data_IF_463143107898
#
_entry.id   IF_463143107898
#
_cell.length_a   1.000
_cell.length_b   1.000
_cell.length_c   1.000
_cell.angle_alpha   90.00
_cell.angle_beta   90.00
_cell.angle_gamma   90.00
#
_symmetry.space_group_name_H-M   'P 1'
#
loop_
_entity.id
_entity.type
_entity.pdbx_description
1 polymer ?
#
# COMPACT_ATOMS: atom_id res chain seq x y z
N UNK A 1 -25.18 -8.28 -5.92
CA UNK A 1 -24.55 -7.81 -5.37
C UNK A 1 -24.58 -7.11 -6.14
N UNK A 2 -24.69 -5.76 -5.54
CA UNK A 2 -24.44 -4.59 -6.56
C UNK A 2 -22.97 -4.09 -6.96
N UNK A 3 -22.54 -4.10 -8.07
CA UNK A 3 -21.20 -3.91 -8.61
C UNK A 3 -20.49 -2.61 -7.91
N UNK A 4 -21.42 -1.68 -7.86
CA UNK A 4 -21.12 0.04 -7.19
C UNK A 4 -20.77 -0.09 -6.16
N UNK A 5 -20.77 -1.13 -5.09
CA UNK A 5 -20.78 -1.35 -3.60
C UNK A 5 -18.98 -1.71 -3.51
N UNK A 6 -18.78 -2.59 -4.74
CA UNK A 6 -17.20 -3.27 -4.57
C UNK A 6 -16.68 -2.30 -4.89
N UNK A 7 -16.84 -1.82 -5.75
CA UNK A 7 -15.44 -0.63 -6.61
C UNK A 7 -15.96 0.45 -5.54
N UNK A 8 -16.53 0.94 -4.95
CA UNK A 8 -16.25 2.10 -3.83
C UNK A 8 -15.56 1.45 -2.42
N UNK A 9 -15.58 0.27 -2.83
CA UNK A 9 -14.81 -0.56 -1.18
C UNK A 9 -13.39 -1.09 -1.59
N UNK A 10 -13.24 -1.31 -3.05
CA UNK A 10 -12.02 -1.14 -3.32
C UNK A 10 -11.48 0.17 -3.28
N UNK A 11 -11.41 1.34 -3.98
CA UNK A 11 -10.97 2.56 -4.20
C UNK A 11 -10.84 3.27 -2.14
N UNK A 12 -11.29 3.07 -1.55
CA UNK A 12 -11.04 3.16 -0.20
C UNK A 12 -10.13 2.48 0.31
N UNK A 13 -10.26 1.32 0.43
CA UNK A 13 -9.08 0.32 0.11
C UNK A 13 -7.47 0.72 -0.46
N UNK A 14 -7.67 1.07 -1.28
CA UNK A 14 -6.77 1.44 -1.98
C UNK A 14 -6.03 2.86 -1.66
N UNK A 15 -7.07 4.43 -1.06
CA UNK A 15 -6.77 5.19 -0.50
C UNK A 15 -5.97 4.79 0.46
N UNK A 16 -6.50 3.88 1.30
CA UNK A 16 -6.16 3.68 2.50
C UNK A 16 -4.90 2.99 2.77
N UNK A 17 -4.41 2.17 1.83
CA UNK A 17 -2.85 1.59 1.65
C UNK A 17 -1.99 2.52 1.42
N UNK A 18 -2.25 3.93 0.04
CA UNK A 18 -1.27 4.30 0.36
C UNK A 18 -1.48 5.43 1.39
N UNK A 19 -2.51 5.76 2.24
CA UNK A 19 -1.99 6.47 3.41
C UNK A 19 -1.37 5.80 4.31
N UNK A 20 -1.74 4.10 4.39
CA UNK A 20 -0.92 3.46 5.45
C UNK A 20 0.88 3.73 5.02
N UNK A 21 1.09 3.76 3.75
CA UNK A 21 2.55 3.55 3.00
C UNK A 21 3.25 4.74 3.24
N UNK A 22 2.31 5.94 3.09
CA UNK A 22 2.77 7.27 3.60
C UNK A 22 3.50 6.97 5.15
N UNK A 23 2.52 6.94 6.01
CA UNK A 23 2.92 6.58 7.44
C UNK A 23 4.07 5.70 7.34
N UNK A 24 4.09 4.88 7.23
CA UNK A 24 5.28 3.48 7.19
C UNK A 24 6.37 4.08 6.82
N UNK A 25 6.41 5.12 5.51
CA UNK A 25 7.50 5.58 5.22
C UNK A 25 8.00 6.62 6.06
N UNK A 26 6.88 7.23 6.31
CA UNK A 26 7.58 8.40 7.29
C UNK A 26 8.42 7.89 8.73
N UNK A 27 7.31 6.79 9.64
CA UNK A 27 8.43 6.23 10.44
C UNK A 27 9.40 5.70 10.22
N UNK A 28 9.43 4.79 8.76
CA UNK A 28 10.84 4.03 8.14
C UNK A 28 11.83 5.26 7.89
N UNK A 29 11.48 6.32 7.42
CA UNK A 29 12.90 6.78 7.52
C UNK A 29 13.81 7.43 8.58
N UNK A 30 13.05 6.63 9.97
CA UNK A 30 14.11 6.97 11.61
C UNK A 30 15.00 5.52 11.04
N UNK A 31 14.69 4.74 10.45
CA UNK A 31 15.03 3.14 10.65
C UNK A 31 15.67 2.67 9.18
N UNK A 32 16.02 4.12 8.59
CA UNK A 32 16.88 3.99 7.02
C UNK A 32 15.92 3.25 6.32
N UNK A 33 14.55 2.87 6.30
CA UNK A 33 13.45 1.95 5.44
C UNK A 33 12.65 3.17 4.75
N UNK A 34 12.98 3.24 3.41
CA UNK A 34 11.75 3.75 2.47
C UNK A 34 11.30 3.04 1.22
N UNK A 35 10.07 2.76 1.65
CA UNK A 35 9.62 2.26 -0.08
C UNK A 35 9.18 3.27 -0.74
N UNK A 36 9.71 3.31 -2.58
CA UNK A 36 9.50 4.22 -3.22
C UNK A 36 8.03 4.14 -3.81
N UNK A 37 7.15 5.05 -3.30
CA UNK A 37 5.55 5.22 -4.29
C UNK A 37 6.23 5.63 -6.02
N UNK A 38 5.90 4.66 -6.58
CA UNK A 38 6.08 3.73 -7.65
C UNK A 38 4.66 3.33 -8.54
N UNK A 39 4.62 3.44 -10.16
CA UNK A 39 3.62 2.80 -10.14
C UNK A 39 3.46 1.77 -10.21
N UNK A 40 4.36 0.54 -9.75
CA UNK A 40 4.00 -0.56 -9.36
C UNK A 40 3.46 -0.88 -8.15
N UNK A 41 4.41 -0.41 -7.15
CA UNK A 41 3.85 -0.11 -5.48
C UNK A 41 2.31 0.23 -5.75
N UNK A 42 1.82 1.13 -6.17
CA UNK A 42 0.49 1.79 -6.38
C UNK A 42 -0.20 0.59 -6.68
N UNK A 43 0.19 -0.47 -8.06
CA UNK A 43 -0.31 -1.36 -8.42
C UNK A 43 -0.48 -2.54 -7.28
N UNK A 44 0.34 -3.00 -6.57
CA UNK A 44 0.27 -3.46 -5.71
C UNK A 44 -0.38 -3.35 -4.63
N UNK A 45 -0.47 -1.92 -4.27
CA UNK A 45 -1.27 -1.94 -3.03
C UNK A 45 -2.74 -1.57 -3.31
N UNK A 46 -2.91 -1.43 -4.70
CA UNK A 46 -3.93 -1.05 -5.75
C UNK A 46 -4.54 -2.27 -5.57
N UNK A 47 -4.57 -3.33 -6.21
CA UNK A 47 -4.60 -4.83 -6.41
C UNK A 47 -5.05 -5.29 -4.59
N UNK A 48 -3.89 -5.67 -4.13
CA UNK A 48 -4.23 -6.15 -2.95
C UNK A 48 -4.74 -5.47 -1.57
N UNK A 49 -4.49 -3.55 -1.91
CA UNK A 49 -4.93 -3.43 -0.24
C UNK A 49 -4.16 -3.12 0.29
N UNK A 50 -4.34 -2.95 1.78
CA UNK A 50 -4.01 -3.23 3.05
C UNK A 50 -2.63 -4.78 3.49
N UNK A 51 -3.17 -6.02 2.41
CA UNK A 51 -2.36 -7.13 2.02
C UNK A 51 -1.04 -6.77 1.27
N UNK A 52 -0.89 -5.66 0.15
CA UNK A 52 -0.17 -5.34 -0.46
C UNK A 52 1.07 -4.55 -0.06
N UNK A 53 0.54 -3.98 1.33
CA UNK A 53 1.25 -3.24 1.69
C UNK A 53 2.58 -3.70 2.70
N UNK A 54 2.07 -5.24 3.14
CA UNK A 54 2.96 -5.97 4.02
C UNK A 54 3.74 -6.33 3.20
N UNK A 55 3.11 -6.93 2.38
CA UNK A 55 4.17 -7.24 1.07
C UNK A 55 5.53 -6.40 0.36
N UNK A 56 4.89 -5.40 0.17
CA UNK A 56 5.74 -3.97 0.36
C UNK A 56 6.81 -4.12 1.27
N UNK A 57 6.33 -4.30 2.30
CA UNK A 57 7.22 -4.23 3.50
C UNK A 57 8.24 -5.08 4.01
N UNK A 58 7.79 -6.47 3.56
CA UNK A 58 8.93 -7.34 3.73
C UNK A 58 9.86 -8.01 2.53
N UNK A 59 9.17 -7.65 1.15
CA UNK A 59 9.90 -7.15 0.37
C UNK A 59 11.08 -6.42 0.29
N UNK A 60 11.20 -5.16 0.78
CA UNK A 60 12.05 -4.17 1.23
C UNK A 60 12.93 -4.16 2.22
N UNK A 61 12.76 -5.77 3.22
CA UNK A 61 13.15 -6.05 3.92
C UNK A 61 14.11 -7.22 3.56
N UNK A 62 14.24 -7.83 2.92
CA UNK A 62 14.48 -8.68 1.94
C UNK A 62 15.66 -8.87 0.94
N UNK A 63 15.57 -7.19 0.31
CA UNK A 63 16.34 -6.46 -0.57
C UNK A 63 17.53 -6.02 0.41
#
# INVERSE_FOLDING_TARGET
MNIGKVVKKLFINIILGVILLIIINFVGLYFGFNIALNIYSALIIGMLGVPGLILLILLQFMV
#
